data_IF_688827035146
#
_entry.id   IF_688827035146
#
_cell.length_a   1.000
_cell.length_b   1.000
_cell.length_c   1.000
_cell.angle_alpha   90.00
_cell.angle_beta   90.00
_cell.angle_gamma   90.00
#
_symmetry.space_group_name_H-M   'P 1'
#
loop_
_entity.id
_entity.type
_entity.pdbx_description
1 polymer ?
#
# COMPACT_ATOMS: atom_id res chain seq x y z
N UNK A 1 34.64 -24.88 -7.26
CA UNK A 1 33.52 -23.94 -7.13
C UNK A 1 32.63 -24.52 -5.57
N UNK A 2 32.60 -23.58 -4.62
CA UNK A 2 31.77 -23.81 -3.35
C UNK A 2 30.82 -23.05 -3.28
N UNK A 3 29.57 -23.80 -3.77
CA UNK A 3 28.13 -23.10 -3.56
C UNK A 3 27.80 -23.20 -1.61
N UNK A 4 28.16 -21.52 -1.49
CA UNK A 4 27.40 -20.68 -0.23
C UNK A 4 26.24 -21.10 0.01
N UNK A 5 25.84 -21.91 0.71
CA UNK A 5 24.42 -21.91 1.31
C UNK A 5 23.77 -20.18 1.74
N UNK A 6 22.76 -19.93 1.19
CA UNK A 6 21.77 -19.44 1.11
C UNK A 6 21.05 -20.00 2.65
N UNK A 7 21.24 -18.95 4.04
CA UNK A 7 21.21 -19.17 4.96
C UNK A 7 19.90 -18.50 5.48
N UNK A 8 18.75 -19.00 4.62
CA UNK A 8 17.50 -18.27 5.32
C UNK A 8 16.69 -18.57 6.62
N UNK A 9 17.57 -17.68 7.64
CA UNK A 9 17.15 -17.58 9.01
C UNK A 9 15.83 -17.70 9.45
N UNK A 10 14.89 -18.61 9.26
CA UNK A 10 13.61 -18.49 9.72
C UNK A 10 13.72 -18.20 11.14
N UNK A 11 14.02 -17.02 11.67
CA UNK A 11 13.98 -17.41 13.35
C UNK A 11 12.46 -17.36 13.69
N UNK A 12 12.53 -18.87 14.27
CA UNK A 12 11.26 -19.13 14.96
C UNK A 12 10.96 -17.93 16.20
N UNK A 13 9.52 -17.49 15.70
CA UNK A 13 9.35 -16.26 16.67
C UNK A 13 8.23 -17.46 17.68
N UNK A 14 9.53 -17.45 18.76
CA UNK A 14 9.46 -17.32 20.26
C UNK A 14 8.40 -16.44 20.55
N UNK A 15 6.81 -16.60 20.89
CA UNK A 15 5.99 -15.95 22.01
C UNK A 15 6.77 -15.84 22.89
N UNK A 16 7.77 -14.55 23.26
CA UNK A 16 8.06 -13.62 23.94
C UNK A 16 7.21 -13.27 25.04
N UNK A 17 7.14 -13.60 26.46
CA UNK A 17 6.24 -13.28 27.22
C UNK A 17 5.69 -11.63 27.69
N UNK A 18 5.49 -10.82 26.79
CA UNK A 18 5.43 -9.20 26.84
C UNK A 18 4.96 -9.07 28.67
N UNK A 19 4.86 -8.13 28.81
CA UNK A 19 4.08 -7.58 29.96
C UNK A 19 2.50 -6.89 29.41
N UNK A 20 1.87 -8.28 30.10
CA UNK A 20 0.78 -8.19 29.06
C UNK A 20 -0.40 -7.12 29.31
N UNK A 21 -0.84 -6.42 28.59
CA UNK A 21 -1.74 -5.23 28.94
C UNK A 21 -3.13 -5.10 27.97
N UNK A 22 -4.27 -5.36 29.10
CA UNK A 22 -5.67 -5.56 28.88
C UNK A 22 -6.16 -4.78 28.45
N UNK A 23 -6.74 -4.57 27.13
CA UNK A 23 -7.98 -3.62 26.93
C UNK A 23 -9.06 -3.91 27.12
N UNK A 24 -9.76 -2.83 28.57
CA UNK A 24 -11.33 -3.25 28.40
C UNK A 24 -12.22 -1.92 27.86
N UNK A 25 -13.47 -2.61 26.90
CA UNK A 25 -13.75 -1.12 26.23
C UNK A 25 -15.20 -1.65 26.96
N UNK A 26 -16.00 -0.36 27.36
CA UNK A 26 -17.04 -0.64 27.59
C UNK A 26 -18.29 -0.65 26.32
N UNK A 27 -17.91 0.09 25.27
CA UNK A 27 -18.93 -0.19 24.35
C UNK A 27 -18.25 0.52 22.75
N UNK A 28 -18.31 -0.51 21.66
CA UNK A 28 -17.77 -0.11 19.92
C UNK A 28 -19.30 -0.05 19.56
N UNK A 29 -19.14 1.22 18.47
CA UNK A 29 -20.04 1.33 17.86
C UNK A 29 -19.68 1.79 16.25
N UNK A 30 -19.87 0.46 15.67
CA UNK A 30 -18.97 0.91 14.26
C UNK A 30 -20.49 0.89 12.90
N UNK A 31 -20.58 2.26 12.26
CA UNK A 31 -21.90 2.28 11.37
C UNK A 31 -21.46 1.63 10.01
N UNK A 32 -20.53 1.73 9.75
CA UNK A 32 -19.94 1.16 8.08
C UNK A 32 -18.08 1.00 8.15
N UNK A 33 -18.33 -0.28 7.56
CA UNK A 33 -16.68 -1.37 7.21
C UNK A 33 -17.34 -1.44 5.78
N UNK A 34 -15.95 -0.91 5.59
CA UNK A 34 -16.07 -1.07 3.42
C UNK A 34 -15.04 -1.87 2.84
N UNK A 35 -14.99 -1.55 1.76
CA UNK A 35 -13.56 -2.76 0.86
C UNK A 35 -12.52 -2.54 1.83
N UNK A 36 -12.11 -3.80 2.02
CA UNK A 36 -11.17 -4.85 2.18
C UNK A 36 -10.52 -4.06 3.83
N UNK A 37 -11.64 -3.55 4.61
CA UNK A 37 -11.39 -3.36 6.18
C UNK A 37 -11.31 -4.72 7.11
N UNK A 38 -10.27 -4.41 8.11
CA UNK A 38 -10.00 -5.90 9.27
C UNK A 38 -10.84 -5.26 10.23
N UNK A 39 -11.25 -5.22 10.82
CA UNK A 39 -11.86 -5.38 12.27
C UNK A 39 -11.46 -6.53 13.39
N UNK A 40 -10.43 -6.50 14.16
CA UNK A 40 -10.13 -7.65 15.05
C UNK A 40 -10.14 -6.88 16.70
N UNK A 41 -10.83 -7.45 17.54
CA UNK A 41 -11.10 -8.03 19.07
C UNK A 41 -10.07 -9.06 19.40
N UNK A 42 -9.42 -8.90 20.89
CA UNK A 42 -8.54 -9.84 20.68
C UNK A 42 -6.66 -9.85 20.34
N UNK A 43 -5.79 -10.45 20.92
CA UNK A 43 -4.37 -10.34 20.61
C UNK A 43 -4.04 -10.87 19.47
N UNK A 44 -3.10 -10.48 18.74
CA UNK A 44 -2.14 -10.71 17.51
C UNK A 44 -0.86 -10.36 17.63
N UNK A 45 0.04 -11.97 17.29
CA UNK A 45 1.07 -11.33 17.10
C UNK A 45 1.76 -11.08 16.21
N UNK A 46 0.85 -10.89 15.31
CA UNK A 46 1.66 -10.62 13.52
C UNK A 46 0.72 -9.54 13.13
N UNK A 47 0.58 -8.74 12.43
CA UNK A 47 0.00 -8.05 11.27
C UNK A 47 0.75 -7.35 10.07
N UNK A 48 0.63 -7.83 9.27
CA UNK A 48 1.14 -7.58 7.93
C UNK A 48 0.33 -6.83 6.52
N UNK A 49 0.07 -5.53 6.71
CA UNK A 49 -0.94 -4.87 5.95
C UNK A 49 -0.21 -4.67 4.77
N UNK A 50 -1.06 -5.09 3.88
CA UNK A 50 -0.89 -4.30 2.64
C UNK A 50 -1.84 -3.99 1.68
N UNK A 51 -1.87 -2.46 0.66
CA UNK A 51 -2.59 -1.57 0.20
C UNK A 51 -2.34 -1.66 -0.97
N UNK A 52 -2.53 -1.60 -2.62
CA UNK A 52 -2.05 -0.98 -3.49
C UNK A 52 -3.15 -0.72 -4.34
N UNK A 53 -2.80 0.22 -4.55
CA UNK A 53 -4.19 1.66 -5.10
C UNK A 53 -3.73 2.17 -6.97
N UNK A 54 -4.63 2.04 -8.02
CA UNK A 54 -4.61 2.51 -8.94
C UNK A 54 -5.53 4.09 -8.62
N UNK A 55 -5.39 4.76 -9.03
CA UNK A 55 -6.03 6.42 -8.86
C UNK A 55 -6.27 6.60 -10.07
N UNK A 56 -7.26 5.88 -11.44
CA UNK A 56 -7.08 6.82 -12.98
C UNK A 56 -8.14 7.76 -13.51
N UNK A 57 -7.98 8.58 -13.49
CA UNK A 57 -8.71 9.79 -14.02
C UNK A 57 -8.87 10.05 -15.48
N UNK A 58 -9.74 9.68 -16.33
CA UNK A 58 -10.18 9.69 -17.92
C UNK A 58 -10.35 10.80 -18.06
N UNK A 59 -10.15 11.08 -19.44
CA UNK A 59 -11.06 12.40 -20.06
C UNK A 59 -11.42 11.36 -21.09
N UNK A 60 -10.62 10.56 -21.61
CA UNK A 60 -11.21 9.60 -22.70
C UNK A 60 -12.32 8.46 -21.97
N UNK A 61 -13.52 8.07 -22.78
CA UNK A 61 -14.60 7.18 -22.28
C UNK A 61 -13.52 6.17 -22.14
N UNK A 62 -14.16 4.93 -21.28
CA UNK A 62 -13.85 3.82 -20.49
C UNK A 62 -13.42 2.88 -21.52
N UNK A 63 -14.56 2.77 -22.48
CA UNK A 63 -14.59 2.27 -24.30
C UNK A 63 -13.57 2.18 -25.12
N UNK A 64 -13.05 3.22 -24.49
CA UNK A 64 -11.66 3.46 -25.72
C UNK A 64 -9.95 3.59 -24.88
N UNK A 65 -10.32 4.66 -23.87
CA UNK A 65 -9.40 4.13 -22.76
C UNK A 65 -8.09 2.82 -22.49
N UNK A 66 -8.72 1.98 -22.72
CA UNK A 66 -7.81 1.29 -22.65
C UNK A 66 -7.96 0.64 -20.91
N UNK A 67 -7.57 -0.71 -20.49
CA UNK A 67 -7.02 -0.96 -18.87
C UNK A 67 -5.76 -0.41 -19.14
N UNK A 68 -5.35 -0.54 -17.49
CA UNK A 68 -4.29 0.20 -16.48
C UNK A 68 -4.33 -0.96 -15.66
N UNK A 69 -3.04 -1.86 -15.56
CA UNK A 69 -2.38 -2.71 -14.72
C UNK A 69 -1.09 -2.22 -14.08
N UNK A 70 -1.06 -2.67 -12.78
CA UNK A 70 -0.01 -2.41 -11.73
C UNK A 70 1.28 -3.07 -12.40
N UNK A 71 1.48 -3.88 -13.31
CA UNK A 71 2.75 -4.40 -13.76
C UNK A 71 3.34 -3.26 -14.58
N UNK A 72 2.27 -2.37 -15.05
CA UNK A 72 2.88 -1.22 -16.10
C UNK A 72 4.04 -0.29 -15.02
N UNK A 73 3.73 -0.30 -13.96
CA UNK A 73 4.30 0.73 -12.98
C UNK A 73 5.21 -0.08 -11.85
N UNK A 74 6.67 1.20 -11.77
CA UNK A 74 8.01 0.21 -11.10
C UNK A 74 7.33 0.35 -9.79
N UNK A 75 6.67 1.52 -9.24
CA UNK A 75 6.17 1.46 -7.81
C UNK A 75 5.60 0.67 -7.41
N UNK A 76 4.99 -0.21 -8.03
CA UNK A 76 4.48 -1.74 -7.40
C UNK A 76 5.20 -2.78 -7.04
N UNK A 77 5.96 -2.85 -8.16
CA UNK A 77 7.26 -4.25 -7.83
C UNK A 77 8.59 -3.94 -7.34
N UNK A 78 8.69 -2.91 -7.15
CA UNK A 78 10.26 -1.89 -6.77
C UNK A 78 10.12 -2.89 -4.98
N UNK A 79 11.22 -3.37 -4.42
CA UNK A 79 11.54 -3.54 -3.11
C UNK A 79 11.07 -2.26 -2.28
N UNK A 80 11.07 -2.71 -0.82
CA UNK A 80 10.76 -1.51 0.46
C UNK A 80 12.16 -0.75 0.38
N UNK A 81 11.96 0.32 1.10
CA UNK A 81 13.24 0.99 1.40
C UNK A 81 13.96 0.35 2.76
N UNK A 82 14.85 -0.59 2.44
CA UNK A 82 15.62 -0.74 3.92
C UNK A 82 16.29 0.20 4.61
N UNK A 83 15.70 0.52 6.06
CA UNK A 83 16.58 1.41 6.81
C UNK A 83 18.22 0.56 7.18
N UNK A 84 18.97 1.19 6.82
CA UNK A 84 20.54 1.01 6.93
C UNK A 84 20.88 1.70 8.13
N UNK A 85 21.05 1.53 9.47
CA UNK A 85 21.89 2.09 10.68
C UNK A 85 22.28 1.35 10.90
N UNK A 86 23.90 1.79 10.93
CA UNK A 86 25.12 1.10 11.27
C UNK A 86 25.07 0.72 12.65
N UNK A 87 24.43 1.23 13.48
CA UNK A 87 25.12 1.32 14.81
C UNK A 87 23.57 0.27 15.17
N UNK A 88 22.38 0.37 14.66
CA UNK A 88 21.89 -1.43 15.27
C UNK A 88 22.32 -1.98 14.57
N UNK A 89 22.87 -1.92 13.02
CA UNK A 89 23.40 -3.55 12.69
C UNK A 89 24.48 -4.11 13.79
N UNK A 90 25.22 -2.64 13.55
CA UNK A 90 26.85 -3.31 14.76
C UNK A 90 26.05 -3.80 16.44
N UNK A 91 24.33 -4.11 16.46
CA UNK A 91 24.10 -4.38 17.88
C UNK A 91 24.91 -3.08 18.71
N UNK A 92 25.05 -1.87 18.68
CA UNK A 92 24.77 -0.47 19.50
C UNK A 92 23.67 0.17 19.74
N UNK A 93 22.94 -0.83 20.21
CA UNK A 93 20.91 -0.43 20.02
C UNK A 93 20.86 0.31 21.56
N UNK A 94 20.19 1.37 22.21
CA UNK A 94 19.86 1.93 23.17
C UNK A 94 18.89 0.79 23.23
N UNK A 95 18.57 -0.04 24.36
CA UNK A 95 17.76 -0.90 25.13
C UNK A 95 16.96 -0.24 26.00
N UNK A 96 15.76 -0.04 25.76
CA UNK A 96 14.50 0.54 26.31
C UNK A 96 13.65 -0.16 26.89
N UNK A 97 13.17 -0.56 28.30
CA UNK A 97 12.41 -1.38 28.63
C UNK A 97 11.08 -0.55 29.27
N UNK A 98 10.34 -0.89 29.28
CA UNK A 98 9.04 -0.14 29.61
C UNK A 98 7.98 -0.98 30.33
N UNK A 99 7.49 -0.61 32.28
CA UNK A 99 6.79 -1.45 33.13
C UNK A 99 5.07 -0.48 33.21
N UNK A 100 4.53 -0.93 32.46
CA UNK A 100 3.04 -0.27 32.75
C UNK A 100 2.51 -0.42 34.10
N UNK A 101 2.45 0.35 35.38
CA UNK A 101 2.05 0.29 36.58
C UNK A 101 0.77 -0.18 36.80
N UNK A 102 -0.47 0.85 35.67
CA UNK A 102 -1.37 -0.08 35.21
C UNK A 102 -1.41 -0.84 33.58
N UNK A 103 -1.69 -2.19 33.86
CA UNK A 103 -1.85 -3.00 32.59
C UNK A 103 -2.93 -2.70 31.67
N UNK A 104 -4.60 -1.74 32.71
CA UNK A 104 -5.35 -1.95 31.86
C UNK A 104 -5.87 -0.33 31.43
N UNK A 105 -6.20 -0.84 29.75
CA UNK A 105 -6.45 0.48 28.98
C UNK A 105 -7.46 0.42 29.34
N UNK A 106 -8.41 1.51 29.93
CA UNK A 106 -9.67 1.46 30.09
C UNK A 106 -10.35 2.58 28.81
N UNK A 107 -11.49 2.03 28.39
CA UNK A 107 -12.10 2.86 26.82
C UNK A 107 -13.21 2.93 27.07
N UNK A 108 -14.02 3.82 27.64
CA UNK A 108 -15.38 3.80 27.65
C UNK A 108 -16.47 3.74 26.54
N UNK A 109 -16.04 4.54 25.32
CA UNK A 109 -17.32 4.52 24.10
C UNK A 109 -16.22 4.51 22.85
N UNK A 110 -16.14 3.88 21.74
CA UNK A 110 -15.62 3.81 20.72
C UNK A 110 -16.61 3.49 19.50
N UNK A 111 -16.15 5.44 18.57
CA UNK A 111 -17.28 5.41 17.68
C UNK A 111 -16.64 5.90 16.37
N UNK A 112 -16.82 4.56 15.68
CA UNK A 112 -16.43 4.62 13.90
C UNK A 112 -17.23 4.66 13.19
N UNK A 113 -17.63 5.81 12.74
CA UNK A 113 -18.65 6.48 11.43
C UNK A 113 -18.82 5.29 10.01
N UNK A 114 -17.39 5.44 9.54
CA UNK A 114 -16.85 4.50 8.22
C UNK A 114 -15.27 4.03 8.29
N UNK A 115 -15.16 2.69 8.34
CA UNK A 115 -13.82 1.87 7.94
C UNK A 115 -14.07 2.05 6.52
N UNK A 116 -12.81 1.72 5.41
CA UNK A 116 -12.88 1.71 4.61
C UNK A 116 -10.84 1.69 4.12
N UNK A 117 -11.59 1.52 2.53
CA UNK A 117 -10.29 1.64 1.60
C UNK A 117 -8.86 0.27 2.66
N UNK A 118 -9.06 -0.27 2.91
CA UNK A 118 -7.86 -1.31 3.50
C UNK A 118 -6.96 -0.64 4.81
N UNK A 119 -8.75 -0.20 5.57
CA UNK A 119 -8.38 0.07 7.36
C UNK A 119 -8.45 -1.30 8.13
N UNK A 120 -7.61 -1.21 8.61
CA UNK A 120 -7.39 -1.83 10.34
C UNK A 120 -7.98 -1.38 11.95
N UNK A 121 -9.17 -1.90 12.36
CA UNK A 121 -8.98 -1.52 14.06
C UNK A 121 -9.06 -3.11 14.37
N UNK A 122 -7.90 -2.21 15.57
CA UNK A 122 -7.73 -3.47 16.68
C UNK A 122 -7.61 -3.56 17.87
N UNK A 123 -7.94 -3.72 18.43
CA UNK A 123 -8.18 -4.01 19.71
C UNK A 123 -7.52 -5.19 20.91
N UNK A 124 -6.27 -5.01 21.53
CA UNK A 124 -5.89 -6.06 22.11
C UNK A 124 -4.17 -5.44 21.75
N UNK A 125 -3.40 -6.52 22.07
CA UNK A 125 -2.07 -6.48 21.71
C UNK A 125 -1.85 -6.62 20.41
N UNK A 126 -1.25 -5.71 19.50
CA UNK A 126 -0.95 -5.84 18.21
C UNK A 126 0.67 -6.73 17.85
N UNK A 127 1.57 -6.82 18.90
CA UNK A 127 3.18 -7.13 19.21
C UNK A 127 3.43 -6.01 18.23
N UNK A 128 4.17 -7.24 16.94
CA UNK A 128 4.35 -6.25 15.81
C UNK A 128 3.28 -6.07 14.61
N UNK A 129 3.71 -4.60 14.13
CA UNK A 129 2.28 -4.17 12.99
C UNK A 129 3.58 -3.37 12.13
N UNK A 130 3.49 -4.45 10.83
CA UNK A 130 3.99 -3.74 9.62
C UNK A 130 3.28 -3.57 8.88
N UNK A 131 2.93 -2.04 7.81
CA UNK A 131 2.41 -1.60 6.64
C UNK A 131 3.26 -0.93 5.66
N UNK A 132 2.54 -1.41 4.52
CA UNK A 132 3.18 -1.12 3.19
C UNK A 132 1.67 -0.47 2.24
N UNK A 133 2.18 0.63 1.88
CA UNK A 133 0.81 1.19 1.07
C UNK A 133 1.53 1.51 -0.92
N UNK A 134 1.08 1.24 -1.53
CA UNK A 134 1.42 1.64 -2.70
C UNK A 134 0.43 2.40 -3.57
N UNK A 135 0.58 3.49 -3.70
CA UNK A 135 -0.95 3.95 -4.85
C UNK A 135 -0.26 4.77 -5.52
N UNK A 136 -0.24 4.88 -6.79
CA UNK A 136 -0.46 5.94 -8.30
C UNK A 136 -1.34 6.36 -9.06
N UNK A 137 -1.03 7.56 -8.69
CA UNK A 137 -2.52 8.85 -9.56
C UNK A 137 -1.71 8.65 -10.79
N UNK A 138 -3.04 9.12 -11.79
CA UNK A 138 -2.66 8.54 -13.03
C UNK A 138 -4.02 9.73 -13.88
N UNK A 139 -3.40 10.11 -14.77
CA UNK A 139 -4.30 11.05 -15.89
C UNK A 139 -4.21 10.77 -17.29
N UNK A 140 -5.20 10.32 -17.95
CA UNK A 140 -5.16 9.90 -18.99
C UNK A 140 -6.14 10.99 -19.99
N UNK A 141 -5.30 11.49 -21.10
CA UNK A 141 -5.66 12.43 -21.90
C UNK A 141 -5.70 11.75 -23.17
N UNK A 142 -6.54 12.43 -24.05
CA UNK A 142 -6.46 12.09 -25.45
C UNK A 142 -4.97 12.58 -25.97
N UNK A 143 -4.37 11.60 -26.91
CA UNK A 143 -3.36 12.60 -27.70
C UNK A 143 -3.97 13.22 -28.72
N UNK A 144 -3.63 14.72 -28.84
CA UNK A 144 -3.85 15.34 -30.34
C UNK A 144 -3.56 15.09 -32.01
N UNK A 145 -4.77 14.64 -32.66
CA UNK A 145 -4.45 13.82 -33.71
C UNK A 145 -3.50 15.05 -34.83
N UNK A 146 -2.26 14.70 -34.66
CA UNK A 146 -1.45 15.70 -35.74
C UNK A 146 -2.06 15.34 -37.48
N UNK A 147 -2.57 16.43 -37.17
CA UNK A 147 -2.94 16.50 -38.76
C UNK A 147 -1.81 16.34 -39.72
N UNK A 148 -1.67 15.27 -40.28
CA UNK A 148 -0.96 15.63 -41.49
C UNK A 148 -0.84 16.56 -42.95
N UNK A 149 -0.05 17.73 -43.14
CA UNK A 149 -0.33 18.65 -43.99
C UNK A 149 -0.37 18.14 -45.35
N UNK A 150 -1.65 18.45 -45.99
CA UNK A 150 -2.50 18.27 -47.24
C UNK A 150 -1.15 18.50 -48.31
N UNK A 151 -0.38 17.92 -48.82
CA UNK A 151 0.31 18.16 -50.03
C UNK A 151 -0.62 17.80 -51.61
N UNK A 152 -0.74 19.49 -51.16
CA UNK A 152 -1.74 19.13 -52.97
C UNK A 152 -0.79 19.07 -53.91
N UNK A 153 -0.91 17.87 -54.63
CA UNK A 153 -0.33 17.59 -56.07
C UNK A 153 -1.33 18.65 -57.00
N UNK A 154 -0.55 19.63 -57.51
CA UNK A 154 -1.05 20.34 -58.78
C UNK A 154 0.11 20.51 -59.56
N UNK A 155 0.34 19.63 -60.87
CA UNK A 155 0.93 20.34 -61.57
C UNK A 155 0.52 18.73 -63.13
N UNK A 156 -0.42 19.34 -63.69
CA UNK A 156 -0.91 18.50 -64.87
C UNK A 156 -0.45 19.77 -65.88
N UNK A 157 0.48 19.76 -66.51
CA UNK A 157 1.01 20.49 -68.08
C UNK A 157 -0.19 20.68 -68.84
N UNK A 158 -0.80 21.31 -69.29
CA UNK A 158 -1.81 21.84 -70.03
C UNK A 158 -1.45 21.19 -71.94
N UNK A 159 -2.01 20.21 -71.83
CA UNK A 159 -2.43 20.22 -74.07
C UNK A 159 -1.97 21.51 -74.70
N UNK A 160 -1.25 21.90 -75.09
CA UNK A 160 -1.33 22.88 -76.16
C UNK A 160 -1.80 22.22 -77.58
N UNK A 161 -2.77 22.28 -78.28
CA UNK A 161 -2.92 21.82 -79.83
C UNK A 161 -3.32 23.72 -80.64
N UNK A 162 -2.44 23.30 -81.76
CA UNK A 162 -2.92 23.04 -82.67
C UNK A 162 -2.78 22.39 -84.11
#
# INVERSE_FOLDING_TARGET
>A
MSMSHNHSVSEGVSCIHHPTRTSQIGAICIISASSSTAIQFGDRCRTDARLMALAVQRKEDHAKSGDVYFESYRIFSRPNPILIDPEFDEGRVIRTTRTNCDPCIRVGFIRVIAAGNSSSIHIGNGQCVSGQARVKHIRQYPKEKMTQPIISSHNQPAMASP
#
